data_IF_511262470060
#
_entry.id   IF_511262470060
#
_cell.length_a   1.000
_cell.length_b   1.000
_cell.length_c   1.000
_cell.angle_alpha   90.00
_cell.angle_beta   90.00
_cell.angle_gamma   90.00
#
_symmetry.space_group_name_H-M   'P 1'
#
loop_
_entity.id
_entity.type
_entity.pdbx_description
1 polymer ?
#
# COMPACT_ATOMS: atom_id res chain seq x y z
N UNK A 1 -9.16 -2.41 19.48
CA UNK A 1 -7.55 -1.45 19.29
C UNK A 1 -7.92 -2.55 17.55
N UNK A 2 -7.94 -2.10 16.55
CA UNK A 2 -7.81 -2.22 14.82
C UNK A 2 -8.28 -3.46 14.07
N UNK A 3 -9.60 -3.46 14.18
CA UNK A 3 -10.02 -4.23 13.01
C UNK A 3 -10.62 -3.68 11.88
N UNK A 4 -9.83 -2.71 12.11
CA UNK A 4 -10.60 -1.88 10.03
C UNK A 4 -9.96 -2.71 8.89
N UNK A 5 -8.46 -3.13 9.72
CA UNK A 5 -7.67 -3.38 8.08
C UNK A 5 -8.20 -4.50 7.78
N UNK A 6 -9.02 -6.19 8.83
CA UNK A 6 -9.60 -7.37 8.50
C UNK A 6 -10.10 -7.23 7.53
N UNK A 7 -10.59 -6.74 7.60
CA UNK A 7 -12.21 -6.58 5.95
C UNK A 7 -11.47 -6.30 4.94
N UNK A 8 -10.91 -5.42 4.57
CA UNK A 8 -10.13 -4.98 3.37
C UNK A 8 -8.93 -6.30 3.06
N UNK A 9 -7.58 -6.65 4.07
CA UNK A 9 -7.62 -7.91 4.13
C UNK A 9 -7.88 -9.28 3.07
N UNK A 10 -9.19 -9.38 3.88
CA UNK A 10 -9.84 -10.14 3.52
C UNK A 10 -10.09 -10.47 2.02
N UNK A 11 -10.71 -9.44 1.56
CA UNK A 11 -11.15 -8.78 0.52
C UNK A 11 -10.24 -8.95 -0.81
N UNK A 12 -8.89 -8.47 -0.35
CA UNK A 12 -7.55 -8.93 -1.05
C UNK A 12 -6.90 -10.05 -1.57
N UNK A 13 -7.46 -10.72 -0.16
CA UNK A 13 -6.69 -12.21 0.41
C UNK A 13 -5.11 -12.03 0.95
N UNK A 14 -4.91 -11.03 1.42
CA UNK A 14 -3.85 -10.31 1.61
C UNK A 14 -3.34 -10.88 3.46
N UNK A 15 -2.46 -10.55 3.92
CA UNK A 15 -2.26 -11.09 5.77
C UNK A 15 -2.45 -9.47 6.06
N UNK A 16 -3.45 -9.23 7.37
CA UNK A 16 -3.47 -8.49 7.73
C UNK A 16 -2.24 -8.00 8.50
N UNK A 17 -2.03 -8.49 9.22
CA UNK A 17 -0.05 -8.13 9.52
C UNK A 17 1.50 -7.72 8.79
N UNK A 18 1.13 -7.95 7.59
CA UNK A 18 2.02 -7.41 6.36
C UNK A 18 1.03 -6.09 5.45
N UNK A 19 -0.25 -6.22 5.71
CA UNK A 19 -0.71 -4.87 5.02
C UNK A 19 -0.51 -3.76 6.06
N UNK A 20 -0.99 -4.07 7.30
CA UNK A 20 -0.82 -3.17 8.32
C UNK A 20 1.13 -2.63 8.24
N UNK A 21 1.75 -3.93 8.05
CA UNK A 21 3.85 -3.34 8.12
C UNK A 21 3.13 -2.59 6.82
N UNK A 22 2.94 -2.75 5.45
CA UNK A 22 3.19 -1.82 4.60
C UNK A 22 2.62 -0.49 4.67
N UNK A 23 1.31 -0.45 5.11
CA UNK A 23 0.82 0.81 5.49
C UNK A 23 1.25 1.77 6.23
N UNK A 24 2.40 1.42 7.18
CA UNK A 24 2.98 1.97 8.51
C UNK A 24 4.97 1.92 8.41
N UNK A 25 5.31 0.83 7.80
CA UNK A 25 6.77 1.07 7.39
C UNK A 25 7.35 1.55 6.35
N UNK A 26 8.52 2.60 6.83
CA UNK A 26 9.17 3.03 5.89
C UNK A 26 10.73 2.72 5.89
N UNK A 27 11.19 2.01 5.23
CA UNK A 27 12.72 2.29 5.16
C UNK A 27 13.27 3.40 4.59
N UNK A 28 14.56 4.21 5.51
CA UNK A 28 15.12 5.65 4.98
C UNK A 28 16.24 5.03 5.24
N UNK A 29 17.03 5.08 3.34
CA UNK A 29 18.05 4.61 3.22
C UNK A 29 18.69 5.90 2.98
N UNK A 30 19.78 6.46 4.45
CA UNK A 30 20.85 7.38 4.21
C UNK A 30 21.96 6.77 3.95
N UNK A 31 22.38 7.07 3.04
CA UNK A 31 24.09 7.37 2.54
C UNK A 31 24.86 8.67 3.43
N UNK A 32 25.57 8.61 4.18
CA UNK A 32 26.32 9.57 4.36
C UNK A 32 27.58 8.90 4.04
N UNK A 33 28.57 9.57 3.20
CA UNK A 33 29.66 9.25 3.34
C UNK A 33 30.06 7.98 3.00
N UNK A 34 31.02 6.88 3.43
CA UNK A 34 31.26 5.59 3.12
C UNK A 34 30.34 4.33 3.74
N UNK A 35 29.48 5.03 4.39
CA UNK A 35 28.78 4.09 5.76
C UNK A 35 27.40 4.00 5.26
N UNK A 36 26.65 3.21 5.01
CA UNK A 36 24.82 3.25 4.61
C UNK A 36 24.95 2.63 6.23
N UNK A 37 23.67 3.34 6.59
CA UNK A 37 22.55 3.10 7.20
C UNK A 37 21.53 2.91 7.63
N UNK A 38 20.60 1.71 7.43
CA UNK A 38 19.31 1.85 7.29
C UNK A 38 18.20 2.27 7.99
N UNK A 39 18.11 3.40 8.30
CA UNK A 39 16.72 3.18 9.34
C UNK A 39 15.52 2.99 9.23
N UNK A 40 15.16 2.22 10.05
CA UNK A 40 13.49 1.73 10.12
C UNK A 40 13.17 3.21 11.02
N UNK A 41 12.15 4.11 9.95
CA UNK A 41 11.33 4.93 10.92
C UNK A 41 9.75 4.35 10.52
N UNK A 42 8.96 5.08 11.80
CA UNK A 42 7.75 4.71 11.37
C UNK A 42 6.79 6.38 10.98
N UNK A 43 6.32 5.80 9.93
CA UNK A 43 5.65 6.71 9.28
C UNK A 43 4.52 7.71 10.22
N UNK A 44 4.36 9.02 9.59
CA UNK A 44 3.75 9.93 10.59
C UNK A 44 2.05 9.08 10.07
N UNK A 45 1.48 9.46 10.90
CA UNK A 45 0.03 9.46 10.19
C UNK A 45 -0.91 9.99 9.40
N UNK A 46 -0.02 11.43 8.88
CA UNK A 46 -0.40 11.94 7.69
C UNK A 46 0.24 11.19 6.13
N UNK A 47 1.03 11.03 6.69
CA UNK A 47 2.04 9.96 5.60
C UNK A 47 1.03 8.27 4.93
N UNK A 48 0.96 7.85 6.13
CA UNK A 48 0.26 6.26 6.58
C UNK A 48 -1.27 6.91 5.92
N UNK A 49 -1.86 8.47 5.76
CA UNK A 49 -2.88 8.57 5.32
C UNK A 49 -3.15 8.70 3.61
N UNK A 50 -1.74 8.97 3.14
CA UNK A 50 -1.47 9.49 1.95
C UNK A 50 -1.30 8.15 1.55
N UNK A 51 -0.49 7.37 1.69
CA UNK A 51 -0.32 5.99 1.08
C UNK A 51 -1.34 5.19 0.80
N UNK A 52 -2.55 5.34 1.63
CA UNK A 52 -3.80 4.38 1.99
C UNK A 52 -5.08 5.07 1.13
N UNK A 53 -4.43 6.15 0.81
CA UNK A 53 -5.44 7.01 -0.54
C UNK A 53 -4.95 6.75 -1.86
N UNK A 54 -3.75 6.69 -1.79
CA UNK A 54 -2.66 6.64 -3.00
C UNK A 54 -3.23 5.10 -3.75
N UNK A 55 -3.05 4.32 -2.88
CA UNK A 55 -2.65 2.63 -2.86
C UNK A 55 -4.63 2.41 -3.42
N UNK A 56 -5.80 2.92 -2.65
CA UNK A 56 -7.02 3.07 -2.58
C UNK A 56 -7.53 3.62 -4.36
N UNK A 57 -7.03 4.56 -4.79
CA UNK A 57 -7.08 4.85 -6.12
C UNK A 57 -6.24 4.43 -7.14
N UNK A 58 -5.05 3.47 -6.56
CA UNK A 58 -4.34 3.15 -8.07
C UNK A 58 -5.06 1.48 -7.78
N UNK A 59 -5.69 0.79 -6.70
CA UNK A 59 -6.88 -0.30 -6.88
C UNK A 59 -8.13 -0.44 -7.77
N UNK A 60 -8.70 1.01 -7.66
CA UNK A 60 -10.16 1.20 -7.80
C UNK A 60 -9.81 1.64 -10.29
N UNK A 61 -8.83 2.17 -10.53
CA UNK A 61 -7.82 2.34 -11.73
C UNK A 61 -7.96 1.31 -12.47
N UNK A 62 -6.77 0.32 -11.63
CA UNK A 62 -6.55 -1.30 -12.19
C UNK A 62 -7.86 -2.16 -11.87
N UNK A 63 -8.83 -1.64 -11.49
CA UNK A 63 -10.20 -2.75 -11.29
C UNK A 63 -10.82 -1.95 -12.54
N UNK A 64 -10.99 -0.59 -12.60
CA UNK A 64 -11.75 -0.45 -13.30
C UNK A 64 -10.87 -0.47 -15.13
N UNK A 65 -10.38 -0.38 -15.31
CA UNK A 65 -9.17 -0.61 -16.70
C UNK A 65 -9.40 -1.84 -17.01
N UNK A 66 -9.06 -3.03 -16.14
CA UNK A 66 -9.93 -4.27 -15.91
C UNK A 66 -11.25 -4.54 -16.59
N UNK A 67 -12.07 -3.96 -16.05
CA UNK A 67 -13.96 -3.94 -16.46
C UNK A 67 -13.69 -3.52 -17.69
N UNK A 68 -13.24 -2.19 -18.36
CA UNK A 68 -13.53 -2.07 -19.63
C UNK A 68 -12.99 -2.58 -20.42
N UNK A 69 -11.13 -3.32 -20.62
CA UNK A 69 -10.61 -4.56 -21.07
C UNK A 69 -11.89 -5.56 -21.28
N UNK A 70 -12.22 -6.16 -20.49
CA UNK A 70 -13.17 -7.24 -20.49
C UNK A 70 -14.53 -7.19 -21.07
N UNK A 71 -15.22 -5.81 -20.68
CA UNK A 71 -16.17 -5.23 -21.32
C UNK A 71 -16.19 -4.99 -22.89
N UNK A 72 -14.87 -4.28 -23.82
CA UNK A 72 -14.75 -4.39 -24.88
C UNK A 72 -14.58 -5.78 -25.66
N UNK A 73 -15.60 -6.40 -26.65
CA UNK A 73 -15.50 -8.06 -26.84
C UNK A 73 -13.80 -7.29 -28.00
N UNK A 74 -13.30 -8.47 -28.08
CA UNK A 74 -12.44 -9.07 -29.08
C UNK A 74 -12.86 -8.44 -30.25
N UNK A 75 -12.67 -7.30 -31.13
CA UNK A 75 -13.00 -6.63 -32.31
C UNK A 75 -11.55 -7.32 -33.27
#
# INVERSE_FOLDING_TARGET
MGTDLEFPAYLLGLETAQLAKKLTSRVLDSKWGARSESIEMQQNVEQANYIRDAWAKALYTRIFDRLVDVSVPLS
#
